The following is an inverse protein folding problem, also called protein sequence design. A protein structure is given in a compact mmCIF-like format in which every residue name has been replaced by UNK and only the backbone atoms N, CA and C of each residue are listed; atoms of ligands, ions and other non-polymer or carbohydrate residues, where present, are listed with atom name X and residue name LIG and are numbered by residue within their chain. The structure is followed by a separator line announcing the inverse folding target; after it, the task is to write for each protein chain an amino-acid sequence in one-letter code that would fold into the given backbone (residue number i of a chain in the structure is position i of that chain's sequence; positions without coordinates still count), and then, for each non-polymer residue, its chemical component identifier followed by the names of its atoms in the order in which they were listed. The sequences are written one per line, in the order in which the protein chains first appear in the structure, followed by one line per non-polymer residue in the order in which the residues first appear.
data_IF_962523276363
#
_entry.id   IF_962523276363
#
_cell.length_a   1.000
_cell.length_b   1.000
_cell.length_c   1.000
_cell.angle_alpha   90.00
_cell.angle_beta   90.00
_cell.angle_gamma   90.00
#
_symmetry.space_group_name_H-M   'P 1'
#
loop_
_entity.id
_entity.type
_entity.pdbx_description
1 polymer ?
#
# COMPACT_ATOMS: atom_id res chain seq x y z
N UNK A 1 -1.70 -17.74 -11.26
CA UNK A 1 -0.15 -17.74 -10.81
C UNK A 1 -0.71 -15.74 -10.50
N UNK A 2 -0.90 -15.22 -9.59
CA UNK A 2 -0.68 -14.00 -9.01
C UNK A 2 0.51 -13.36 -9.86
N UNK A 3 0.09 -12.64 -10.44
CA UNK A 3 1.59 -11.26 -10.69
C UNK A 3 0.88 -10.12 -10.89
N UNK A 4 2.08 -8.92 -10.26
CA UNK A 4 1.77 -7.84 -10.32
C UNK A 4 0.70 -7.10 -11.49
N UNK A 5 1.36 -7.84 -12.57
CA UNK A 5 0.67 -6.94 -13.76
C UNK A 5 -0.97 -7.63 -13.76
N UNK A 6 -1.59 -8.75 -13.02
CA UNK A 6 -2.82 -9.16 -12.97
C UNK A 6 -3.39 -7.80 -11.81
N UNK A 7 -2.73 -7.45 -10.83
CA UNK A 7 -2.86 -6.60 -9.94
C UNK A 7 -3.07 -5.48 -10.25
N UNK A 8 -2.41 -4.68 -10.98
CA UNK A 8 -2.68 -3.60 -12.07
C UNK A 8 -3.30 -3.61 -13.16
N UNK A 9 -3.83 -4.52 -13.71
CA UNK A 9 -4.87 -4.51 -14.83
C UNK A 9 -6.39 -4.90 -13.84
N UNK A 10 -6.29 -5.52 -12.60
CA UNK A 10 -7.41 -5.31 -11.61
C UNK A 10 -7.91 -4.11 -10.84
N UNK A 11 -6.33 -3.18 -10.73
CA UNK A 11 -7.04 -1.95 -10.12
C UNK A 11 -7.06 -0.70 -10.96
N UNK A 12 -6.70 -1.29 -12.15
CA UNK A 12 -6.74 0.29 -13.26
C UNK A 12 -8.53 0.13 -13.98
N UNK A 13 -9.00 -1.61 -13.85
CA UNK A 13 -10.17 -1.46 -14.70
C UNK A 13 -11.64 -0.91 -14.38
N UNK A 14 -11.87 -0.03 -13.56
CA UNK A 14 -12.84 0.32 -12.94
C UNK A 14 -12.70 2.11 -12.53
N UNK A 15 -11.40 2.37 -12.92
CA UNK A 15 -11.14 3.85 -12.59
C UNK A 15 -11.98 5.08 -13.44
N UNK A 16 -12.75 5.77 -12.30
CA UNK A 16 -12.93 7.17 -13.05
C UNK A 16 -12.38 7.75 -13.16
N UNK A 17 -11.94 8.75 -14.25
CA UNK A 17 -11.12 10.04 -14.80
C UNK A 17 -11.81 10.94 -13.71
N UNK A 18 -10.65 11.39 -12.96
CA UNK A 18 -10.90 12.77 -12.44
C UNK A 18 -10.15 13.86 -12.46
N UNK A 19 -10.32 15.50 -12.28
CA UNK A 19 -9.41 16.47 -11.89
C UNK A 19 -8.66 15.46 -10.75
N UNK A 20 -7.24 15.87 -10.82
CA UNK A 20 -6.25 16.78 -9.87
C UNK A 20 -5.99 17.69 -9.30
N UNK A 21 -6.14 17.77 -7.86
CA UNK A 21 -6.02 18.72 -7.32
C UNK A 21 -5.11 19.53 -6.96
N UNK A 22 -4.10 18.51 -6.06
CA UNK A 22 -2.89 18.16 -5.89
C UNK A 22 -2.17 17.07 -5.83
N UNK A 23 -0.91 17.39 -5.97
CA UNK A 23 -0.03 15.85 -6.19
C UNK A 23 1.42 16.17 -5.36
N UNK A 24 1.98 15.54 -4.41
CA UNK A 24 2.84 15.69 -4.09
C UNK A 24 4.12 14.82 -3.80
N UNK A 25 5.31 14.98 -4.41
CA UNK A 25 6.13 13.75 -3.88
C UNK A 25 6.84 13.80 -3.07
N UNK A 26 6.66 13.53 -1.71
CA UNK A 26 7.26 13.79 -0.62
C UNK A 26 8.18 12.77 -0.83
N UNK A 27 9.08 12.99 0.53
CA UNK A 27 10.05 11.87 0.62
C UNK A 27 9.99 10.40 1.08
N UNK A 28 9.42 10.33 2.08
CA UNK A 28 8.57 9.06 2.55
C UNK A 28 7.04 8.60 1.75
N UNK A 29 6.47 9.81 1.12
CA UNK A 29 5.02 9.71 0.51
C UNK A 29 5.05 10.30 -0.55
N UNK A 30 4.42 9.52 -1.56
CA UNK A 30 3.45 10.35 -2.74
C UNK A 30 1.65 10.65 -2.64
N UNK A 31 1.65 11.78 -2.89
CA UNK A 31 0.15 12.12 -2.33
C UNK A 31 -0.31 12.87 -3.02
N UNK A 32 -1.66 11.81 -4.05
CA UNK A 32 -3.05 12.75 -4.80
C UNK A 32 -4.07 13.14 -4.46
N UNK A 33 -4.84 14.23 -4.80
CA UNK A 33 -5.92 14.62 -4.03
C UNK A 33 -6.96 14.57 -5.31
N UNK A 34 -8.24 14.49 -5.12
CA UNK A 34 -8.97 14.82 -6.12
C UNK A 34 -10.37 15.33 -5.27
N UNK A 35 -11.19 15.40 -5.58
CA UNK A 35 -12.56 15.89 -5.14
C UNK A 35 -13.24 15.20 -4.26
N UNK A 36 -13.11 13.74 -4.32
CA UNK A 36 -13.74 12.91 -3.68
C UNK A 36 -12.72 11.81 -2.62
N UNK A 37 -11.53 12.11 -3.12
CA UNK A 37 -10.80 10.93 -2.32
C UNK A 37 -8.83 11.52 -2.42
N UNK A 38 -8.50 10.94 -2.04
CA UNK A 38 -6.65 11.40 -1.47
C UNK A 38 -6.49 9.84 -1.37
N UNK A 39 -5.10 9.36 -2.40
CA UNK A 39 -4.61 8.25 -2.28
C UNK A 39 -3.17 8.98 -1.53
N UNK A 40 -2.74 7.86 -0.63
CA UNK A 40 -1.05 8.01 -0.75
C UNK A 40 -0.18 6.38 -1.23
N UNK A 41 0.40 6.85 -1.00
CA UNK A 41 1.93 5.38 -1.93
C UNK A 41 3.04 5.74 -1.08
N UNK A 42 4.41 4.58 -0.73
CA UNK A 42 5.07 5.05 -0.36
C UNK A 42 6.25 5.53 -1.14
N UNK A 43 6.83 6.84 -1.22
CA UNK A 43 8.12 6.64 -2.04
C UNK A 43 9.43 6.11 -1.87
N UNK A 44 9.43 5.58 -3.28
CA UNK A 44 10.57 4.73 -3.55
C UNK A 44 12.14 5.47 -3.27
N UNK A 45 13.05 4.70 -2.40
CA UNK A 45 14.51 5.52 -2.78
C UNK A 45 14.92 6.42 -3.75
N UNK A 46 15.51 7.31 -3.88
CA UNK A 46 16.03 7.64 -5.28
C UNK A 46 17.37 7.13 -6.11
N UNK A 47 17.64 6.25 -4.96
CA UNK A 47 18.56 5.06 -5.16
C UNK A 47 18.23 4.23 -5.83
N UNK A 48 16.73 3.46 -5.92
CA UNK A 48 16.20 2.44 -6.40
C UNK A 48 16.72 2.40 -7.99
N UNK A 49 17.16 1.09 -7.93
CA UNK A 49 17.51 0.60 -9.76
C UNK A 49 15.73 0.83 -10.78
N UNK A 50 16.28 1.81 -11.66
CA UNK A 50 15.37 2.46 -12.62
C UNK A 50 14.46 3.85 -12.71
N UNK A 51 15.09 4.16 -10.92
CA UNK A 51 14.61 6.16 -10.99
C UNK A 51 15.21 6.61 -11.78
N UNK A 52 14.57 7.59 -12.64
CA UNK A 52 14.56 8.66 -13.76
C UNK A 52 14.06 10.19 -13.03
N UNK A 53 14.38 11.06 -13.56
CA UNK A 53 13.34 12.19 -13.66
C UNK A 53 12.47 11.91 -14.04
N UNK A 54 11.09 12.52 -13.33
CA UNK A 54 9.91 12.36 -13.97
C UNK A 54 9.45 13.30 -15.21
N UNK A 55 9.18 12.42 -16.25
CA UNK A 55 9.06 13.33 -17.73
C UNK A 55 8.25 14.38 -17.47
N UNK A 56 6.87 14.42 -17.06
CA UNK A 56 5.81 15.12 -16.66
C UNK A 56 5.94 16.27 -15.56
N UNK A 57 7.06 16.39 -15.14
CA UNK A 57 7.26 17.87 -13.83
C UNK A 57 6.64 19.09 -14.38
N UNK A 58 5.87 19.35 -13.46
CA UNK A 58 5.58 20.82 -13.62
C UNK A 58 3.91 20.81 -14.48
N UNK A 59 3.96 19.17 -14.81
CA UNK A 59 2.96 18.97 -15.53
C UNK A 59 1.55 18.07 -15.20
N UNK A 60 2.07 17.13 -14.23
CA UNK A 60 1.30 15.84 -13.29
C UNK A 60 0.16 16.59 -13.53
N UNK A 61 -0.37 17.25 -12.43
CA UNK A 61 -1.77 17.63 -11.92
C UNK A 61 -2.71 18.19 -13.16
N UNK A 62 -1.70 18.36 -14.53
CA UNK A 62 -3.21 18.33 -15.70
C UNK A 62 -3.31 17.17 -16.26
N UNK A 63 -2.62 15.96 -15.78
CA UNK A 63 -3.14 14.66 -15.99
C UNK A 63 -4.60 14.60 -15.87
N UNK A 64 -5.35 13.87 -16.56
CA UNK A 64 -6.74 12.92 -15.32
C UNK A 64 -6.06 11.52 -14.60
N UNK A 65 -6.77 11.51 -13.25
CA UNK A 65 -6.83 10.22 -12.56
C UNK A 65 -6.71 9.69 -13.19
N UNK A 66 -7.29 8.88 -13.83
CA UNK A 66 -6.91 7.70 -15.33
C UNK A 66 -5.96 7.61 -15.98
N UNK A 67 -5.45 8.55 -16.13
CA UNK A 67 -4.42 9.08 -17.34
C UNK A 67 -2.84 8.49 -16.12
N UNK A 68 -3.08 9.06 -14.68
CA UNK A 68 -2.03 9.07 -13.82
C UNK A 68 -1.89 8.13 -13.40
N UNK A 69 -2.87 7.09 -13.01
CA UNK A 69 -2.93 5.72 -12.55
C UNK A 69 -2.42 4.91 -13.50
N UNK A 70 -2.26 5.00 -14.78
CA UNK A 70 -1.84 4.45 -15.86
C UNK A 70 0.19 4.23 -15.64
N UNK A 71 0.86 5.21 -14.70
CA UNK A 71 1.79 4.77 -14.58
C UNK A 71 1.75 4.06 -13.36
N UNK A 72 1.05 3.45 -12.53
CA UNK A 72 2.03 2.09 -12.13
C UNK A 72 2.48 1.09 -13.24
N UNK A 73 2.25 1.47 -14.50
CA UNK A 73 2.75 0.23 -15.36
C UNK A 73 4.29 0.84 -15.68
N UNK A 74 5.00 1.86 -15.34
CA UNK A 74 5.91 2.47 -15.64
C UNK A 74 6.98 1.34 -15.03
N UNK A 75 8.34 1.66 -15.49
CA UNK A 75 9.53 1.08 -15.02
C UNK A 75 10.06 2.09 -13.79
N UNK A 76 10.01 3.52 -13.90
CA UNK A 76 10.52 4.28 -13.12
C UNK A 76 9.37 4.35 -11.57
N UNK A 77 10.38 3.72 -10.82
CA UNK A 77 9.21 3.52 -9.73
C UNK A 77 9.34 4.84 -8.97
N UNK A 78 9.14 5.90 -9.10
CA UNK A 78 8.61 7.18 -8.41
C UNK A 78 7.51 7.35 -9.16
N UNK A 79 7.31 6.96 -10.61
CA UNK A 79 6.08 7.14 -11.57
C UNK A 79 5.51 6.16 -11.18
N UNK A 80 5.94 5.14 -10.85
CA UNK A 80 4.90 3.54 -10.09
C UNK A 80 4.05 4.23 -8.64
N UNK A 81 5.21 4.92 -7.76
CA UNK A 81 4.51 5.69 -6.86
C UNK A 81 3.49 6.73 -7.01
N UNK A 82 3.28 7.61 -8.11
CA UNK A 82 2.44 8.25 -8.64
C UNK A 82 1.32 7.66 -8.97
N UNK A 83 1.57 6.43 -9.75
CA UNK A 83 0.04 5.56 -10.15
C UNK A 83 -0.57 5.33 -8.90
N UNK A 84 0.12 4.41 -8.47
CA UNK A 84 -0.28 4.07 -6.79
C UNK A 84 -1.18 4.87 -5.91
N UNK A 85 -0.59 6.00 -5.94
CA UNK A 85 -1.47 7.21 -5.16
C UNK A 85 -2.54 7.57 -5.95
N UNK A 86 -2.66 7.57 -7.35
CA UNK A 86 -3.40 7.91 -8.10
C UNK A 86 -5.09 7.05 -7.95
N UNK A 87 -4.21 5.70 -8.60
CA UNK A 87 -4.85 4.43 -7.67
C UNK A 87 -5.71 4.74 -6.68
N UNK A 88 -4.72 4.72 -5.06
CA UNK A 88 -5.57 5.02 -4.17
C UNK A 88 -6.52 6.52 -4.31
N UNK A 89 -6.09 7.59 -4.52
CA UNK A 89 -7.36 8.38 -4.71
C UNK A 89 -8.87 8.16 -5.24
N UNK A 90 -8.51 7.65 -6.00
CA UNK A 90 -10.35 6.82 -6.46
C UNK A 90 -11.05 5.69 -5.65
N UNK A 91 -10.06 4.77 -4.93
CA UNK A 91 -10.62 3.84 -4.10
C UNK A 91 -10.65 4.57 -2.49
N UNK A 92 -9.91 5.13 -2.22
CA UNK A 92 -9.87 5.75 -1.01
C UNK A 92 -10.34 7.00 -0.62
N UNK A 93 -11.87 7.07 -0.80
CA UNK A 93 -12.72 8.21 -0.92
C UNK A 93 -13.06 8.76 0.64
N UNK A 94 -13.40 10.16 0.46
CA UNK A 94 -13.75 10.32 1.56
C UNK A 94 -14.85 9.83 2.78
N UNK A 95 -15.70 9.50 1.93
CA UNK A 95 -16.97 9.04 1.46
C UNK A 95 -17.11 7.37 1.92
N UNK A 96 -15.82 7.05 1.47
CA UNK A 96 -16.33 5.41 1.99
C UNK A 96 -16.34 5.01 3.68
N UNK A 97 -17.53 4.26 3.05
CA UNK A 97 -17.77 3.69 4.92
C UNK A 97 -17.35 1.99 5.02
N UNK A 98 -16.31 2.11 5.81
CA UNK A 98 -15.28 0.95 6.12
C UNK A 98 -15.13 0.87 7.66
N UNK A 99 -14.71 -0.29 8.22
CA UNK A 99 -14.25 -0.57 9.33
C UNK A 99 -13.39 -0.17 10.30
N UNK A 100 -13.98 0.10 11.46
CA UNK A 100 -12.81 0.94 12.42
C UNK A 100 -11.95 0.10 12.79
N UNK A 101 -12.16 -1.07 13.06
CA UNK A 101 -11.82 -2.33 13.78
C UNK A 101 -10.28 -2.34 13.07
N UNK A 102 -9.06 -3.28 13.89
CA UNK A 102 -7.62 -3.07 13.45
C UNK A 102 -8.01 -4.52 12.60
N UNK A 103 -8.01 -4.29 11.31
CA UNK A 103 -7.13 -5.48 10.31
C UNK A 103 -6.39 -6.50 10.71
N UNK A 104 -5.13 -5.84 11.66
CA UNK A 104 -4.58 -7.13 12.29
C UNK A 104 -4.98 -7.46 13.12
N UNK A 105 -5.98 -7.23 14.01
CA UNK A 105 -6.61 -8.13 15.45
C UNK A 105 -7.08 -9.42 14.86
N UNK A 106 -7.29 -9.48 13.80
CA UNK A 106 -7.86 -10.73 12.91
C UNK A 106 -7.12 -11.74 13.25
N UNK A 107 -5.46 -11.18 13.04
CA UNK A 107 -4.30 -12.43 13.28
C UNK A 107 -3.50 -12.56 14.81
N UNK A 108 -4.24 -11.94 15.49
CA UNK A 108 -4.21 -12.22 17.17
C UNK A 108 -4.43 -13.26 17.70
N UNK A 109 -6.00 -14.03 16.99
CA UNK A 109 -6.60 -15.17 17.30
C UNK A 109 -6.20 -16.32 16.83
N UNK A 110 -5.30 -16.63 15.84
CA UNK A 110 -4.85 -17.46 14.62
C UNK A 110 -3.87 -18.18 15.19
N UNK A 111 -4.38 -19.56 15.44
CA UNK A 111 -3.40 -20.53 15.69
C UNK A 111 -2.56 -20.77 14.18
N UNK A 112 -0.93 -20.60 14.80
CA UNK A 112 0.01 -21.13 13.94
C UNK A 112 1.30 -19.44 13.62
N UNK A 113 2.15 -20.07 12.54
CA UNK A 113 2.99 -19.16 12.41
C UNK A 113 2.24 -17.77 11.98
N UNK A 114 2.38 -16.79 11.80
CA UNK A 114 1.84 -15.41 11.21
C UNK A 114 3.45 -14.76 10.91
N UNK A 115 3.94 -14.49 9.00
CA UNK A 115 4.73 -14.17 8.88
C UNK A 115 4.05 -12.32 7.91
N UNK A 116 5.16 -11.54 8.42
CA UNK A 116 4.85 -10.03 7.92
C UNK A 116 5.84 -9.74 7.24
N UNK A 117 5.75 -8.91 5.92
CA UNK A 117 6.33 -8.17 4.91
C UNK A 117 6.27 -6.53 5.66
N UNK A 118 7.38 -6.65 5.76
CA UNK A 118 7.54 -5.23 6.44
C UNK A 118 7.65 -5.13 8.50
N UNK A 119 8.13 -3.77 8.65
CA UNK A 119 8.15 -3.55 9.93
C UNK A 119 6.95 -2.49 10.31
N UNK A 120 5.88 -3.08 11.32
CA UNK A 120 5.05 -2.34 11.86
C UNK A 120 5.03 -2.48 13.47
N UNK A 121 5.52 -0.66 13.76
CA UNK A 121 5.26 -0.95 15.45
C UNK A 121 4.06 -1.31 16.40
N UNK A 122 4.27 -1.83 17.10
CA UNK A 122 3.64 -2.47 18.08
C UNK A 122 2.83 -4.25 17.66
N UNK A 123 2.98 -3.97 16.82
CA UNK A 123 2.47 -5.72 15.73
C UNK A 123 3.10 -6.93 17.51
N UNK A 124 4.34 -6.86 17.00
CA UNK A 124 4.98 -7.70 18.50
C UNK A 124 4.60 -8.13 19.59
N UNK A 125 3.73 -7.18 20.08
CA UNK A 125 2.84 -6.64 21.76
C UNK A 125 1.79 -7.13 21.35
N UNK A 126 1.36 -7.83 20.12
CA UNK A 126 -0.27 -8.46 20.03
C UNK A 126 -0.40 -10.07 19.64
N UNK A 127 0.87 -10.17 18.55
CA UNK A 127 0.79 -11.11 18.28
C UNK A 127 2.25 -12.11 18.47
N UNK A 128 2.04 -13.31 18.85
CA UNK A 128 2.78 -14.47 19.26
C UNK A 128 3.46 -15.19 17.95
N UNK A 129 4.69 -15.25 17.99
CA UNK A 129 5.22 -15.81 17.13
C UNK A 129 5.29 -15.75 15.71
N UNK A 130 5.55 -14.30 15.56
CA UNK A 130 5.91 -13.47 14.26
C UNK A 130 6.62 -13.44 13.69
N UNK A 131 6.72 -13.58 12.47
CA UNK A 131 8.26 -14.36 11.77
C UNK A 131 7.87 -12.75 10.44
N UNK A 132 9.06 -11.79 10.67
CA UNK A 132 9.28 -10.94 10.51
C UNK A 132 10.12 -10.94 9.00
N UNK A 133 9.42 -10.49 7.90
CA UNK A 133 10.53 -10.16 6.55
C UNK A 133 11.12 -8.48 6.35
N UNK A 134 12.22 -8.43 6.51
CA UNK A 134 12.76 -7.23 5.86
C UNK A 134 13.43 -7.20 5.13
N UNK A 135 13.89 -6.00 4.12
CA UNK A 135 14.79 -5.84 3.48
C UNK A 135 15.97 -5.80 4.28
N UNK A 136 16.29 -4.76 5.28
CA UNK A 136 17.37 -4.99 6.08
C UNK A 136 16.93 -5.48 7.90
N UNK A 137 17.16 -6.84 7.50
CA UNK A 137 16.74 -7.58 8.90
C UNK A 137 17.27 -7.39 9.85
N UNK A 138 16.55 -7.37 11.08
CA UNK A 138 17.29 -7.14 12.25
C UNK A 138 18.00 -8.77 12.93
N UNK A 139 18.72 -8.54 14.09
CA UNK A 139 18.61 -9.94 14.84
C UNK A 139 17.18 -10.61 15.11
N UNK A 140 16.91 -11.87 14.66
CA UNK A 140 15.55 -12.49 15.01
C UNK A 140 14.43 -12.18 13.75
N UNK A 141 14.99 -11.31 12.80
CA UNK A 141 14.35 -10.97 11.64
C UNK A 141 14.95 -12.01 10.91
N UNK A 142 14.28 -12.02 8.95
CA UNK A 142 14.03 -12.79 7.84
C UNK A 142 14.47 -11.77 6.70
N UNK A 143 15.25 -12.15 5.71
CA UNK A 143 15.55 -11.41 4.80
C UNK A 143 14.26 -11.45 3.61
N UNK A 144 14.35 -10.98 2.25
CA UNK A 144 13.04 -11.43 1.32
C UNK A 144 13.67 -12.81 0.72
N UNK A 145 14.30 -13.23 0.93
CA UNK A 145 15.00 -14.72 -0.02
C UNK A 145 14.09 -15.88 1.17
N UNK A 146 13.63 -15.55 2.22
CA UNK A 146 12.63 -15.92 3.19
C UNK A 146 11.61 -16.19 2.82
N UNK A 147 10.70 -15.57 1.99
CA UNK A 147 9.40 -15.70 1.49
C UNK A 147 8.99 -17.17 1.21
N UNK A 148 9.92 -17.33 0.16
CA UNK A 148 9.50 -18.83 -0.70
C UNK A 148 9.37 -20.11 0.39
N UNK A 149 10.32 -20.26 1.54
CA UNK A 149 10.10 -21.13 2.84
C UNK A 149 8.90 -20.69 4.03
N UNK A 150 8.42 -19.49 4.31
CA UNK A 150 7.98 -19.01 5.48
C UNK A 150 6.49 -18.90 4.85
N UNK A 151 6.23 -18.38 3.86
CA UNK A 151 4.76 -17.51 3.21
C UNK A 151 3.78 -19.03 3.33
N UNK A 152 4.81 -20.12 2.40
CA UNK A 152 3.61 -21.33 2.19
C UNK A 152 3.22 -21.89 3.92
N UNK A 153 3.73 -21.74 4.61
CA UNK A 153 3.88 -22.53 5.89
C UNK A 153 3.15 -21.73 6.93
N UNK A 154 2.63 -20.27 6.41
CA UNK A 154 1.50 -19.57 7.21
C UNK A 154 0.31 -19.77 7.32
N UNK A 155 0.04 -19.54 8.64
CA UNK A 155 -1.84 -19.57 8.82
C UNK A 155 -2.48 -18.26 8.49
N UNK A 156 -1.31 -17.09 8.39
CA UNK A 156 -1.62 -15.90 8.36
C UNK A 156 -0.13 -15.08 7.48
N UNK A 157 -0.70 -14.16 6.94
CA UNK A 157 0.34 -13.20 5.92
C UNK A 157 -0.27 -11.34 5.70
N UNK A 158 0.83 -10.76 6.53
CA UNK A 158 0.53 -9.72 6.91
C UNK A 158 1.29 -9.34 5.57
N UNK A 159 0.98 -8.13 4.72
CA UNK A 159 1.94 -7.51 3.88
C UNK A 159 1.82 -6.04 3.84
N UNK A 160 2.88 -5.33 4.02
CA UNK A 160 2.70 -3.83 3.44
C UNK A 160 2.73 -3.79 2.20
N UNK A 161 1.73 -2.78 2.31
CA UNK A 161 0.87 -2.44 0.90
C UNK A 161 2.08 -1.45 -0.18
N UNK A 162 3.57 -1.31 0.55
CA UNK A 162 4.49 -1.44 -0.75
C UNK A 162 5.00 -1.85 -0.99
N UNK A 163 4.49 -2.70 -1.28
CA UNK A 163 5.12 -4.14 -2.02
C UNK A 163 3.96 -3.94 -3.54
N UNK A 164 3.26 -3.21 -3.25
CA UNK A 164 2.14 -2.41 -4.88
C UNK A 164 3.30 -1.51 -5.72
N UNK A 165 4.29 -1.07 -4.98
CA UNK A 165 5.03 0.15 -5.43
C UNK A 165 6.02 -0.58 -5.92
N UNK A 166 6.72 -1.00 -4.64
CA UNK A 166 8.47 -2.17 -5.38
C UNK A 166 8.08 -3.50 -6.00
N UNK A 167 6.77 -3.86 -6.37
CA UNK A 167 6.75 -4.41 -7.47
C UNK A 167 6.80 -6.10 -6.74
N UNK A 168 6.55 -6.53 -5.69
CA UNK A 168 6.56 -7.36 -4.62
C UNK A 168 5.48 -8.37 -4.73
N UNK A 169 4.18 -7.26 -4.73
CA UNK A 169 3.13 -7.86 -4.36
C UNK A 169 2.60 -9.31 -4.91
N UNK A 170 2.54 -9.06 -6.16
CA UNK A 170 2.37 -10.39 -6.72
C UNK A 170 3.10 -11.57 -6.57
N UNK A 171 4.26 -11.90 -6.23
CA UNK A 171 4.76 -13.07 -5.58
C UNK A 171 4.24 -13.33 -4.47
N UNK A 172 4.01 -11.94 -3.43
CA UNK A 172 3.85 -12.45 -1.51
C UNK A 172 2.70 -13.03 -1.73
N UNK A 173 1.55 -12.60 -2.88
CA UNK A 173 0.28 -13.25 -2.85
C UNK A 173 0.47 -13.99 -3.65
N UNK A 174 0.55 -14.95 -4.47
CA UNK A 174 1.01 -16.18 -4.83
C UNK A 174 1.63 -17.51 -4.19
N UNK A 175 2.84 -17.02 -3.16
CA UNK A 175 3.28 -17.38 -2.35
C UNK A 175 2.24 -17.39 -0.58
N UNK A 176 1.72 -16.98 -0.79
CA UNK A 176 0.60 -17.18 0.45
C UNK A 176 -0.92 -17.57 0.31
N UNK A 177 -0.86 -18.20 -0.92
CA UNK A 177 -2.65 -18.35 -1.84
C UNK A 177 -3.38 -19.28 -0.75
N UNK A 178 -2.59 -19.92 0.27
CA UNK A 178 -3.39 -20.81 1.37
C UNK A 178 -3.50 -20.03 2.66
N UNK A 179 -3.07 -19.02 2.70
CA UNK A 179 -3.18 -18.17 4.31
C UNK A 179 -3.94 -16.95 4.21
N UNK A 180 -4.55 -17.25 5.38
CA UNK A 180 -5.57 -15.54 5.68
C UNK A 180 -4.22 -13.93 5.25
N UNK A 181 -4.53 -13.38 4.16
CA UNK A 181 -3.80 -12.22 3.79
C UNK A 181 -4.74 -11.19 4.43
N UNK A 182 -3.68 -10.10 4.81
CA UNK A 182 -4.13 -8.83 5.09
C UNK A 182 -2.73 -8.03 4.20
N UNK A 183 -3.48 -7.02 3.54
CA UNK A 183 -2.21 -5.82 2.94
C UNK A 183 -2.74 -4.92 3.76
N UNK A 184 -1.69 -4.05 4.67
CA UNK A 184 -1.63 -2.96 5.07
C UNK A 184 -0.91 -1.61 4.90
N UNK A 185 -1.31 -0.49 5.18
CA UNK A 185 -0.17 0.36 5.60
C UNK A 185 -1.21 1.53 4.55
N UNK A 186 -0.77 2.93 4.49
CA UNK A 186 -1.18 4.23 3.66
C UNK A 186 -1.49 3.85 2.06
N UNK A 187 -0.21 2.77 1.63
CA UNK A 187 -0.29 2.47 0.34
C UNK A 187 -1.81 1.71 0.14
N UNK A 188 -2.61 1.29 0.92
CA UNK A 188 -3.36 0.58 0.51
C UNK A 188 -4.15 0.73 -0.22
N UNK A 189 -4.97 0.12 -1.15
CA UNK A 189 -6.15 0.81 -1.80
C UNK A 189 -7.64 0.10 -1.24
N UNK A 190 -8.46 0.71 -1.40
CA UNK A 190 -9.56 0.03 -0.17
C UNK A 190 -10.53 -0.60 -2.14
N UNK A 191 -9.52 -1.56 -2.77
CA UNK A 191 -10.31 -1.91 -3.83
C UNK A 191 -10.71 -2.96 -3.80
N UNK A 192 -12.33 -3.78 -3.35
CA UNK A 192 -13.04 -5.05 -3.20
C UNK A 192 -12.52 -6.39 -4.13
N UNK A 193 -12.18 -5.74 -5.45
CA UNK A 193 -11.44 -6.77 -6.49
C UNK A 193 -10.39 -7.53 -6.38
N UNK A 194 -9.54 -6.89 -4.70
CA UNK A 194 -8.36 -7.09 -4.35
C UNK A 194 -8.56 -8.79 -3.79
N UNK A 195 -10.19 -9.11 -2.96
CA UNK A 195 -10.75 -10.27 -2.57
C UNK A 195 -10.58 -11.51 -3.15
N UNK A 196 -10.91 -11.22 -4.75
CA UNK A 196 -10.62 -11.94 -5.75
C UNK A 196 -9.31 -12.58 -6.02
N UNK A 197 -7.79 -11.92 -5.28
CA UNK A 197 -6.78 -12.29 -5.59
C UNK A 197 -6.61 -12.88 -4.41
N UNK A 198 -7.02 -12.92 -3.29
CA UNK A 198 -6.84 -14.48 -2.07
C UNK A 198 -6.57 -13.18 -0.83
N UNK A 199 -6.65 -12.05 -0.96
CA UNK A 199 -6.64 -11.05 0.17
C UNK A 199 -7.55 -10.98 0.66
N UNK A 200 -7.50 -10.98 2.28
CA UNK A 200 -8.77 -11.32 3.04
C UNK A 200 -9.74 -10.11 3.63
N UNK A 201 -7.70 -9.28 4.12
CA UNK A 201 -8.43 -7.69 4.67
C UNK A 201 -7.14 -6.42 3.90
N UNK A 202 -8.12 -5.49 3.92
CA UNK A 202 -7.44 -4.20 3.42
C UNK A 202 -7.66 -3.06 4.55
N UNK A 203 -6.49 -3.24 4.84
CA UNK A 203 -6.25 -2.17 6.42
C UNK A 203 -5.38 -1.03 5.65
N UNK A 204 -6.18 0.01 5.51
CA UNK A 204 -6.11 1.50 4.59
C UNK A 204 -5.99 2.66 5.59
N UNK A 205 -5.93 3.73 5.25
CA UNK A 205 -6.13 4.91 5.51
C UNK A 205 -6.93 5.77 4.70
N UNK A 206 -8.03 6.46 5.20
CA UNK A 206 -8.81 7.45 5.06
C UNK A 206 -8.41 8.83 5.00
N UNK A 207 -8.25 9.86 4.76
CA UNK A 207 -7.57 11.26 4.88
C UNK A 207 -8.77 12.22 5.13
N UNK A 208 -8.74 12.66 6.48
CA UNK A 208 -9.35 13.32 7.00
C UNK A 208 -9.12 14.39 7.34
N UNK A 209 -8.17 15.27 6.91
CA UNK A 209 -7.55 17.01 7.09
C UNK A 209 -6.36 16.45 5.52
N UNK A 210 -7.04 17.03 4.82
CA UNK A 210 -6.41 17.15 2.91
C UNK A 210 -5.28 17.51 3.19
N UNK A 211 -5.21 19.45 4.08
CA UNK A 211 -4.71 20.39 3.88
C UNK A 211 -3.05 20.27 4.72
N UNK A 212 -3.81 19.51 6.35
CA UNK A 212 -2.64 19.29 6.94
C UNK A 212 -2.07 17.79 6.77
N UNK A 213 -2.27 16.95 5.85
CA UNK A 213 -1.75 15.75 5.45
C UNK A 213 -0.58 16.06 4.35
N UNK A 214 -1.12 17.21 3.83
CA UNK A 214 -0.48 17.59 2.32
C UNK A 214 0.71 18.11 2.92
N UNK A 215 0.74 19.09 3.99
CA UNK A 215 1.94 19.42 4.69
C UNK A 215 2.79 18.70 4.94
N UNK A 216 1.92 17.72 6.02
CA UNK A 216 2.99 16.63 6.81
C UNK A 216 3.53 15.63 5.33
N UNK A 217 3.01 15.39 4.48
CA UNK A 217 4.34 14.63 3.34
C UNK A 217 4.59 15.77 2.61
N UNK A 218 4.75 16.75 2.66
CA UNK A 218 5.63 17.95 1.56
C UNK A 218 6.56 18.15 2.32
N UNK A 219 6.61 18.36 3.65
CA UNK A 219 7.51 18.22 5.13
C UNK A 219 8.82 16.98 5.36
N UNK A 220 7.96 15.60 4.67
CA UNK A 220 9.16 14.35 4.50
C UNK A 220 8.34 13.46 5.84
N UNK A 221 6.77 14.28 6.42
CA UNK A 221 6.34 13.39 7.57
C UNK A 221 6.49 11.70 7.43
N UNK A 222 6.81 10.98 7.77
CA UNK A 222 6.66 9.13 7.87
C UNK A 222 5.05 8.99 8.46
N UNK A 223 4.88 7.85 9.00
CA UNK A 223 3.52 7.29 9.41
C UNK A 223 3.06 8.22 10.32
N UNK A 224 4.19 7.99 11.31
CA UNK A 224 3.73 8.93 12.72
C UNK A 224 2.91 10.36 12.76
N UNK A 225 3.78 11.16 11.85
CA UNK A 225 3.32 12.42 11.43
C UNK A 225 2.00 12.50 10.98
N UNK A 226 1.63 11.77 9.64
CA UNK A 226 0.38 11.15 9.31
C UNK A 226 -0.71 10.98 9.61
N UNK A 227 -0.66 10.33 10.98
CA UNK A 227 -2.16 9.79 11.94
C UNK A 227 -2.95 10.68 12.43
N UNK A 228 -2.65 11.66 12.40
CA UNK A 228 -3.41 12.66 13.25
C UNK A 228 -4.36 12.67 12.15
N UNK A 229 -4.11 13.27 10.47
CA UNK A 229 -4.89 14.02 9.38
C UNK A 229 -5.41 12.50 8.55
N UNK A 230 -5.31 11.61 9.16
CA UNK A 230 -6.02 10.49 8.76
C UNK A 230 -7.04 9.48 9.97
N UNK A 231 -7.95 8.35 9.27
CA UNK A 231 -8.49 7.61 9.71
C UNK A 231 -8.40 5.90 9.38
N UNK A 232 -7.07 5.33 10.26
CA UNK A 232 -7.14 3.86 9.76
C UNK A 232 -8.53 3.08 9.52
N UNK A 233 -8.82 2.52 8.70
CA UNK A 233 -10.27 1.86 8.07
C UNK A 233 -9.65 0.44 7.55
N UNK A 234 -10.67 -0.56 7.74
CA UNK A 234 -10.36 -2.06 7.21
C UNK A 234 -11.53 -2.47 6.90
N UNK A 235 -11.34 -2.85 5.43
CA UNK A 235 -12.45 -3.76 4.34
C UNK A 235 -12.15 -4.87 4.79
N UNK A 236 -12.58 -5.96 4.91
CA UNK A 236 -12.68 -7.27 4.65
C UNK A 236 -13.35 -8.22 4.02
N UNK A 237 -13.66 -9.35 3.31
CA UNK A 237 -14.44 -9.89 2.17
C UNK A 237 -15.76 -10.19 3.10
#
# INVERSE_FOLDING_TARGET
MITNKLIFDTLLSDLQDQEIKRIIIGINWTLIETAVGCGLAHTPRRDEPGCQPIAEAGKLSELGLAEAAKLILSGNPIEIAIGMAAVNASYNRYDLSASEKNGLDAFAEIDGPITVIGRFPGLAERIDNLQIIEKEPREGEYGEQDAARLLPESAGVIITSSALVNGSAGSLLDLAKNSRVCMVGPSTPFAPKLFDLGVEFLAGTIVTNIDQMAIAVAEGGAVKALKPYGSFKTLAR
#
